data_IF_818013676622
#
_entry.id   IF_818013676622
#
_cell.length_a   1.000
_cell.length_b   1.000
_cell.length_c   1.000
_cell.angle_alpha   90.00
_cell.angle_beta   90.00
_cell.angle_gamma   90.00
#
_symmetry.space_group_name_H-M   'P 1'
#
loop_
_entity.id
_entity.type
_entity.pdbx_description
1 polymer ?
#
# COMPACT_ATOMS: atom_id res chain seq x y z
N UNK A 1 0.04 17.54 -19.39
CA UNK A 1 -0.41 16.86 -18.12
C UNK A 1 -0.18 17.65 -17.18
N UNK A 2 -1.16 17.57 -16.09
CA UNK A 2 -0.72 18.83 -14.33
C UNK A 2 0.10 18.03 -13.91
N UNK A 3 1.03 19.02 -13.52
CA UNK A 3 1.78 18.75 -12.52
C UNK A 3 1.90 19.07 -11.42
N UNK A 4 1.91 17.14 -10.55
CA UNK A 4 1.08 17.07 -9.54
C UNK A 4 1.77 18.07 -8.43
N UNK A 5 1.50 18.32 -7.68
CA UNK A 5 1.47 19.17 -6.77
C UNK A 5 2.74 18.94 -5.45
N UNK A 6 2.36 17.54 -5.19
CA UNK A 6 3.20 17.01 -4.25
C UNK A 6 4.21 15.72 -4.81
N UNK A 7 5.14 15.13 -4.39
CA UNK A 7 5.61 13.93 -4.55
C UNK A 7 5.28 13.14 -4.17
N UNK A 8 5.07 12.97 -3.02
CA UNK A 8 4.55 11.43 -2.04
C UNK A 8 3.22 12.17 -1.26
N UNK A 9 2.02 11.38 -1.36
CA UNK A 9 1.17 11.00 -0.47
C UNK A 9 0.75 9.69 0.09
N UNK A 10 0.39 10.34 1.11
CA UNK A 10 0.83 8.82 2.28
C UNK A 10 -1.04 9.09 2.23
N UNK A 11 -1.54 7.50 2.34
CA UNK A 11 -2.59 7.07 2.28
C UNK A 11 -2.39 6.21 3.58
N UNK A 12 -3.39 7.18 4.82
CA UNK A 12 -3.40 6.60 6.12
C UNK A 12 -4.81 6.36 6.82
N UNK A 13 -5.60 5.68 6.48
CA UNK A 13 -6.75 5.10 7.49
C UNK A 13 -6.97 4.75 8.40
N UNK A 14 -7.28 5.42 9.80
CA UNK A 14 -7.78 5.17 11.24
C UNK A 14 -8.74 5.00 11.53
N UNK A 15 -8.25 4.17 12.76
CA UNK A 15 -9.69 3.72 13.54
C UNK A 15 -9.04 3.55 14.64
N UNK A 16 -9.35 4.61 16.21
CA UNK A 16 -9.26 3.70 17.50
C UNK A 16 -7.96 3.81 18.09
N UNK A 17 -6.81 4.09 17.37
CA UNK A 17 -5.77 4.37 17.83
C UNK A 17 -4.49 5.65 17.83
N UNK A 18 -5.46 6.49 18.54
CA UNK A 18 -5.08 7.75 18.87
C UNK A 18 -3.35 7.98 18.72
N UNK A 19 -2.62 7.30 19.99
CA UNK A 19 -1.18 7.09 20.45
C UNK A 19 -0.56 6.68 18.88
N UNK A 20 -0.75 5.57 18.90
CA UNK A 20 0.14 4.83 17.30
C UNK A 20 -0.25 5.65 16.03
N UNK A 21 -1.36 6.32 16.09
CA UNK A 21 -1.40 7.43 14.73
C UNK A 21 -1.02 8.47 15.25
N UNK A 22 -0.47 9.00 16.20
CA UNK A 22 0.71 10.06 16.70
C UNK A 22 1.95 9.71 16.53
N UNK A 23 2.34 8.70 17.04
CA UNK A 23 3.41 8.13 16.32
C UNK A 23 3.73 7.86 15.38
N UNK A 24 2.90 7.12 14.42
CA UNK A 24 3.36 7.35 12.92
C UNK A 24 3.65 8.04 12.17
N UNK A 25 2.41 9.15 12.22
CA UNK A 25 3.00 10.74 11.70
C UNK A 25 3.75 11.30 12.12
N UNK A 26 4.00 11.44 13.52
CA UNK A 26 5.77 12.08 13.60
C UNK A 26 6.54 11.50 13.11
N UNK A 27 7.05 10.25 13.00
CA UNK A 27 7.69 9.51 12.47
C UNK A 27 8.22 9.76 11.37
N UNK A 28 6.93 9.73 10.17
CA UNK A 28 6.73 9.96 9.11
C UNK A 28 7.71 11.33 8.38
N UNK A 29 7.07 12.22 9.47
CA UNK A 29 7.66 14.32 9.48
C UNK A 29 8.71 13.93 9.77
N UNK A 30 9.54 13.80 11.11
CA UNK A 30 11.04 13.79 11.96
C UNK A 30 11.83 13.14 11.12
N UNK A 31 11.29 12.09 10.23
CA UNK A 31 12.63 11.51 9.13
C UNK A 31 12.17 12.10 7.49
N UNK A 32 11.43 12.77 7.54
CA UNK A 32 11.67 13.27 5.69
C UNK A 32 12.65 14.41 5.90
N UNK A 33 13.43 14.56 4.76
CA UNK A 33 13.91 15.68 4.57
C UNK A 33 13.02 17.11 4.04
N UNK A 34 12.06 16.72 3.50
CA UNK A 34 11.34 18.15 2.61
C UNK A 34 9.75 17.65 3.34
N UNK A 35 9.01 17.92 4.06
CA UNK A 35 7.91 17.66 4.53
C UNK A 35 6.78 18.52 3.53
N UNK A 36 7.36 19.64 2.78
CA UNK A 36 6.58 20.39 1.42
C UNK A 36 6.22 19.44 0.56
N UNK A 37 6.84 18.71 0.02
CA UNK A 37 6.59 17.66 -1.12
C UNK A 37 5.79 16.47 -0.33
N UNK A 38 5.00 16.27 1.17
CA UNK A 38 4.31 15.33 1.26
C UNK A 38 3.24 15.92 1.37
N UNK A 39 1.98 15.14 1.23
CA UNK A 39 0.52 15.27 1.12
C UNK A 39 -0.29 14.01 2.05
N UNK A 40 -0.56 14.44 3.37
CA UNK A 40 -0.99 13.24 4.29
C UNK A 40 -2.28 13.74 4.04
N UNK A 41 -3.25 12.07 3.81
CA UNK A 41 -4.32 11.51 3.27
C UNK A 41 -5.03 11.13 4.07
N UNK A 42 -6.17 11.23 5.55
CA UNK A 42 -6.47 10.40 6.33
C UNK A 42 -7.81 9.83 6.18
N UNK A 43 -8.17 8.82 7.01
CA UNK A 43 -9.36 8.31 6.74
C UNK A 43 -10.05 8.09 8.14
N UNK A 44 -11.03 8.82 8.40
CA UNK A 44 -11.71 8.25 9.95
C UNK A 44 -13.12 7.71 9.44
N UNK A 45 -13.18 6.77 10.44
CA UNK A 45 -14.48 6.18 10.41
C UNK A 45 -15.31 7.46 11.12
N UNK A 46 -17.12 7.41 10.86
CA UNK A 46 -17.66 8.60 11.41
C UNK A 46 -18.36 8.12 12.60
N UNK A 47 -18.15 6.94 13.14
CA UNK A 47 -18.32 6.56 14.20
C UNK A 47 -17.22 6.48 15.06
N UNK A 48 -15.77 6.66 14.59
CA UNK A 48 -14.55 7.17 16.03
C UNK A 48 -14.66 8.39 16.04
N UNK A 49 -15.91 8.67 16.61
CA UNK A 49 -15.13 10.14 17.69
C UNK A 49 -14.01 10.54 18.11
N UNK A 50 -13.51 9.15 19.29
CA UNK A 50 -12.39 9.22 19.97
C UNK A 50 -10.89 9.29 19.31
N UNK A 51 -11.06 9.06 17.69
CA UNK A 51 -9.90 9.31 17.17
C UNK A 51 -9.95 10.34 16.08
N UNK A 52 -10.95 10.75 15.77
CA UNK A 52 -11.14 12.01 15.33
C UNK A 52 -11.14 13.20 16.42
N UNK A 53 -11.74 13.18 17.25
CA UNK A 53 -11.27 14.27 18.42
C UNK A 53 -9.76 14.43 18.75
N UNK A 54 -9.43 13.33 18.74
CA UNK A 54 -7.85 13.35 18.99
C UNK A 54 -7.06 13.75 18.15
N UNK A 55 -6.83 13.81 16.89
CA UNK A 55 -6.65 14.10 15.65
C UNK A 55 -7.04 16.07 15.52
N UNK A 56 -8.22 16.41 15.90
CA UNK A 56 -8.74 17.86 16.15
C UNK A 56 -7.54 18.62 16.81
N UNK A 57 -7.54 17.80 18.00
CA UNK A 57 -6.76 18.93 19.30
C UNK A 57 -5.40 18.42 19.57
N UNK A 58 -4.53 17.35 18.75
CA UNK A 58 -3.59 17.14 19.08
C UNK A 58 -2.47 17.03 17.97
N UNK A 59 -3.04 16.42 16.86
CA UNK A 59 -2.48 16.26 15.84
C UNK A 59 -2.39 17.32 14.71
N UNK A 60 -3.35 17.84 14.41
CA UNK A 60 -4.29 19.30 13.52
C UNK A 60 -3.02 19.90 13.78
N UNK A 61 -3.12 20.91 15.36
CA UNK A 61 -2.45 21.96 15.36
C UNK A 61 -1.23 22.08 15.43
N UNK A 62 -0.45 20.66 15.30
CA UNK A 62 1.29 20.70 14.78
C UNK A 62 1.04 21.00 13.31
N UNK A 63 0.61 19.88 12.67
CA UNK A 63 0.38 20.03 11.15
C UNK A 63 0.56 21.41 11.11
N UNK A 64 -1.01 22.80 11.11
CA UNK A 64 -0.75 23.49 10.42
C UNK A 64 0.62 24.19 11.40
N UNK A 65 0.66 24.46 12.43
CA UNK A 65 2.15 24.91 13.01
C UNK A 65 3.24 24.83 11.97
N UNK A 66 3.28 23.80 11.03
CA UNK A 66 4.69 23.69 10.51
C UNK A 66 4.14 23.21 8.76
N UNK A 67 3.14 24.00 8.75
CA UNK A 67 2.65 23.93 7.43
C UNK A 67 3.19 22.64 6.16
N UNK A 68 2.46 21.43 7.30
CA UNK A 68 2.08 20.74 6.46
C UNK A 68 0.87 20.19 6.06
N UNK A 69 1.00 19.64 4.71
CA UNK A 69 -0.41 19.70 3.64
C UNK A 69 -1.07 17.97 3.69
N UNK A 70 -2.13 18.25 4.40
CA UNK A 70 -3.01 17.29 4.90
C UNK A 70 -4.51 17.24 4.70
N UNK A 71 -5.07 16.25 4.31
CA UNK A 71 -6.84 15.96 3.87
C UNK A 71 -7.06 15.09 5.03
N UNK A 72 -8.54 15.47 5.70
CA UNK A 72 -8.72 14.54 6.85
C UNK A 72 -10.28 13.96 6.14
N UNK A 73 -10.51 13.06 5.99
CA UNK A 73 -12.36 12.61 5.32
C UNK A 73 -12.66 11.46 6.43
N UNK A 74 -14.30 12.46 6.39
CA UNK A 74 -14.96 10.53 7.23
C UNK A 74 -15.45 9.88 6.06
N UNK A 75 -15.40 8.67 6.63
CA UNK A 75 -15.98 7.13 6.01
C UNK A 75 -17.35 6.18 6.79
N UNK A 76 -18.47 6.26 6.52
CA UNK A 76 -19.47 5.25 7.04
C UNK A 76 -17.93 4.26 7.12
N UNK A 77 -18.34 3.03 8.33
CA UNK A 77 -17.45 2.18 8.63
C UNK A 77 -17.65 1.01 7.71
N UNK A 78 -16.53 0.69 7.65
CA UNK A 78 -16.33 -0.80 6.26
C UNK A 78 -15.97 -1.62 7.17
N UNK A 79 -15.35 -1.16 8.05
CA UNK A 79 -14.49 -2.51 8.81
C UNK A 79 -13.31 -3.10 7.87
N UNK A 80 -12.92 -4.13 8.19
CA UNK A 80 -11.53 -4.80 7.46
C UNK A 80 -11.87 -5.45 5.74
N UNK A 81 -12.94 -5.57 5.66
CA UNK A 81 -13.81 -6.32 4.28
C UNK A 81 -13.48 -5.53 3.30
N UNK A 82 -13.63 -3.76 4.27
CA UNK A 82 -13.77 -2.44 2.88
C UNK A 82 -12.94 -1.98 3.08
N UNK A 83 -11.57 -2.03 3.54
CA UNK A 83 -10.38 -1.37 3.59
C UNK A 83 -9.89 -1.11 2.28
N UNK A 84 -10.09 -1.72 0.95
CA UNK A 84 -9.65 -1.42 0.02
C UNK A 84 -10.55 -0.17 -0.85
N UNK A 85 -11.53 0.23 -0.14
CA UNK A 85 -12.33 1.13 -0.34
C UNK A 85 -12.29 2.50 0.40
N UNK A 86 -11.59 2.42 1.35
CA UNK A 86 -10.83 3.32 2.24
C UNK A 86 -9.83 4.24 1.21
N UNK A 87 -8.91 3.10 0.90
CA UNK A 87 -7.76 3.36 0.17
C UNK A 87 -7.54 3.83 -1.55
N UNK A 88 -8.76 3.09 -2.07
CA UNK A 88 -9.20 3.94 -3.32
C UNK A 88 -9.80 5.55 -3.13
N UNK A 89 -10.39 5.68 -1.99
CA UNK A 89 -11.25 6.98 -2.08
C UNK A 89 -10.05 7.97 -1.50
N UNK A 90 -8.96 7.62 -0.82
CA UNK A 90 -7.87 8.25 0.01
C UNK A 90 -6.99 8.39 -1.75
N UNK A 91 -6.87 7.58 -2.28
CA UNK A 91 -5.62 7.61 -3.52
C UNK A 91 -6.43 8.46 -4.57
N UNK A 92 -7.74 8.20 -5.16
CA UNK A 92 -8.18 9.54 -5.89
C UNK A 92 -8.49 10.77 -5.43
N UNK A 93 -8.08 10.95 -4.55
CA UNK A 93 -7.88 12.59 -3.79
C UNK A 93 -6.35 13.26 -3.74
N UNK A 94 -5.25 12.13 -4.24
CA UNK A 94 -3.95 12.64 -3.86
C UNK A 94 -3.44 13.04 -5.03
N UNK A 95 -2.69 14.57 -5.11
CA UNK A 95 -2.06 15.29 -6.03
C UNK A 95 -0.37 15.19 -6.26
N UNK A 96 0.32 13.70 -6.35
CA UNK A 96 1.31 13.16 -5.96
C UNK A 96 1.69 12.30 -6.89
N UNK A 97 2.69 12.17 -7.26
CA UNK A 97 3.67 11.65 -7.99
C UNK A 97 3.53 10.08 -7.57
N UNK A 98 3.67 9.77 -6.41
CA UNK A 98 3.48 8.50 -5.49
C UNK A 98 2.87 8.29 -4.22
N UNK A 99 2.24 7.20 -4.33
CA UNK A 99 0.96 6.86 -3.39
C UNK A 99 1.70 5.77 -2.54
N UNK A 100 1.82 6.52 -0.99
CA UNK A 100 2.66 5.96 -0.17
C UNK A 100 1.52 4.88 0.92
N UNK A 101 1.19 3.76 0.63
CA UNK A 101 -0.05 3.00 1.46
C UNK A 101 0.60 2.68 2.64
N UNK A 102 0.45 3.43 3.64
CA UNK A 102 0.68 3.39 5.18
C UNK A 102 -0.52 3.02 6.19
N UNK A 103 0.17 2.42 7.61
CA UNK A 103 -0.75 2.07 8.54
C UNK A 103 -0.42 3.03 9.45
N UNK A 104 -1.45 3.29 10.56
CA UNK A 104 -1.50 4.03 11.95
C UNK A 104 -0.89 3.30 12.71
N UNK A 105 -0.23 1.80 12.80
CA UNK A 105 0.41 1.66 13.43
C UNK A 105 2.07 1.16 13.02
N UNK A 106 2.22 2.25 12.29
CA UNK A 106 3.78 1.72 11.35
C UNK A 106 4.69 2.92 12.01
N UNK A 107 5.83 2.83 12.16
CA UNK A 107 7.04 4.15 12.11
C UNK A 107 8.00 3.58 11.25
N UNK A 108 8.33 4.98 10.75
CA UNK A 108 9.58 4.98 9.83
C UNK A 108 10.65 5.41 10.68
N UNK A 109 11.41 4.70 10.35
CA UNK A 109 12.80 4.32 10.72
C UNK A 109 14.10 5.32 10.20
N UNK A 110 13.82 5.31 8.77
CA UNK A 110 14.80 5.86 8.10
C UNK A 110 14.90 7.44 7.48
N UNK A 111 15.99 7.82 8.08
CA UNK A 111 16.51 9.07 7.66
C UNK A 111 15.90 9.71 6.58
N UNK A 112 15.77 10.86 5.83
CA UNK A 112 14.92 11.37 4.24
C UNK A 112 14.53 10.45 3.80
N UNK A 113 14.25 9.52 4.29
CA UNK A 113 13.07 8.45 3.63
C UNK A 113 12.36 9.45 2.09
N UNK A 114 11.95 10.34 1.80
CA UNK A 114 11.47 10.78 1.03
C UNK A 114 12.11 11.03 -0.29
N UNK A 115 13.75 11.40 0.13
CA UNK A 115 14.15 11.11 -1.34
C UNK A 115 14.53 10.40 -1.11
N UNK A 116 14.56 9.40 -1.43
CA UNK A 116 14.93 8.18 -1.73
C UNK A 116 13.77 7.34 -2.40
N UNK A 117 12.37 7.88 -1.99
CA UNK A 117 11.29 7.96 -3.16
C UNK A 117 11.12 8.55 -4.46
N UNK A 118 11.72 9.65 -4.19
CA UNK A 118 11.96 10.38 -5.63
C UNK A 118 12.74 10.18 -6.29
N UNK A 119 13.86 9.31 -5.88
CA UNK A 119 14.81 9.13 -7.05
C UNK A 119 13.90 8.03 -7.90
N UNK A 120 12.86 7.59 -8.24
CA UNK A 120 12.32 6.64 -8.81
C UNK A 120 11.22 7.55 -9.54
N UNK A 121 11.21 8.95 -9.36
CA UNK A 121 10.26 9.43 -9.73
C UNK A 121 10.34 9.38 -11.67
N UNK A 122 9.13 8.93 -12.18
CA UNK A 122 8.70 8.82 -13.41
C UNK A 122 9.11 7.45 -13.98
N UNK A 123 9.41 6.36 -12.78
CA UNK A 123 9.40 5.25 -13.28
C UNK A 123 8.44 4.33 -13.11
N UNK A 124 8.08 3.39 -13.82
CA UNK A 124 6.64 2.61 -13.33
C UNK A 124 7.11 1.32 -12.82
N UNK A 125 7.92 1.69 -11.39
CA UNK A 125 7.46 0.72 -10.56
C UNK A 125 6.64 0.55 -8.95
N UNK A 126 6.11 -0.29 -8.78
CA UNK A 126 6.06 -0.38 -7.13
C UNK A 126 7.08 -0.76 -5.93
N UNK A 127 7.79 0.17 -5.24
CA UNK A 127 8.88 0.19 -4.52
C UNK A 127 8.16 -0.30 -2.74
N UNK A 128 8.87 -1.53 -2.57
CA UNK A 128 9.27 -2.24 -1.08
C UNK A 128 10.20 -1.67 -0.74
N UNK A 129 9.33 -1.18 0.93
CA UNK A 129 10.32 -0.62 1.87
C UNK A 129 10.94 -2.64 2.85
N UNK A 130 11.77 -2.01 3.61
CA UNK A 130 12.10 -2.95 4.43
C UNK A 130 10.76 -2.83 5.98
N UNK A 131 10.77 -4.30 6.34
CA UNK A 131 9.78 -4.20 7.34
C UNK A 131 10.51 -5.44 8.44
N UNK A 132 10.21 -5.34 9.51
CA UNK A 132 10.67 -6.09 10.91
C UNK A 132 10.78 -7.74 10.59
N UNK A 133 9.59 -8.11 9.63
CA UNK A 133 9.46 -9.46 9.40
C UNK A 133 9.99 -10.16 7.96
N UNK A 134 10.84 -9.48 7.24
CA UNK A 134 11.14 -9.40 5.88
C UNK A 134 10.12 -10.07 5.28
N UNK A 135 8.50 -9.32 5.26
CA UNK A 135 7.61 -10.17 4.67
C UNK A 135 7.65 -10.26 3.15
N UNK A 136 7.53 -11.55 2.27
CA UNK A 136 7.32 -11.64 0.92
C UNK A 136 6.78 -10.70 0.18
N UNK A 137 5.76 -9.87 0.74
CA UNK A 137 4.59 -8.81 0.24
C UNK A 137 5.83 -7.35 0.57
N UNK A 138 5.16 -6.42 -0.09
CA UNK A 138 4.96 -5.16 0.39
C UNK A 138 4.54 -4.57 1.16
N UNK A 139 4.61 -4.71 2.51
CA UNK A 139 3.52 -4.46 3.55
C UNK A 139 2.92 -3.09 3.55
N UNK A 140 3.64 -2.07 3.00
CA UNK A 140 3.46 -0.74 2.72
C UNK A 140 3.95 -0.79 1.53
N UNK A 141 3.25 -0.66 0.27
CA UNK A 141 3.73 -0.33 -0.77
C UNK A 141 3.86 1.13 -1.44
N UNK A 142 4.49 1.47 -2.18
CA UNK A 142 4.89 2.76 -3.05
C UNK A 142 4.33 2.35 -4.06
N UNK A 143 3.30 3.17 -4.63
CA UNK A 143 2.50 2.81 -6.07
C UNK A 143 2.72 4.37 -6.98
N UNK A 144 3.25 4.37 -8.20
CA UNK A 144 3.26 5.52 -8.85
C UNK A 144 1.79 5.64 -9.26
N UNK A 145 1.43 7.28 -9.60
CA UNK A 145 -0.03 7.64 -9.34
C UNK A 145 -0.29 7.18 -11.00
N UNK A 146 0.19 7.18 -11.72
CA UNK A 146 -0.50 6.73 -13.33
C UNK A 146 -1.11 5.18 -13.04
N UNK A 147 -0.71 4.38 -12.17
CA UNK A 147 -1.31 2.98 -11.78
C UNK A 147 -3.03 3.52 -11.30
N UNK A 148 -3.57 4.39 -10.54
CA UNK A 148 -4.84 4.60 -10.15
C UNK A 148 -5.54 5.08 -11.72
N UNK A 149 -4.32 6.34 -12.30
CA UNK A 149 -5.24 6.60 -13.33
C UNK A 149 -5.71 5.76 -14.76
N UNK A 150 -4.46 4.63 -14.61
CA UNK A 150 -4.45 3.27 -15.42
C UNK A 150 -5.86 2.32 -15.36
N UNK A 151 -6.31 2.09 -13.95
CA UNK A 151 -6.82 1.07 -13.19
C UNK A 151 -8.26 1.60 -12.95
N UNK A 152 -8.10 3.29 -12.70
CA UNK A 152 -9.40 3.17 -11.89
C UNK A 152 -9.46 2.91 -10.29
N UNK A 153 -8.38 2.56 -9.83
CA UNK A 153 -8.47 1.91 -8.58
C UNK A 153 -7.33 1.97 -8.05
N UNK A 154 -6.66 1.78 -6.46
CA UNK A 154 -5.61 1.25 -6.34
C UNK A 154 -5.72 -0.33 -6.01
N UNK A 155 -6.39 -0.72 -5.33
CA UNK A 155 -6.96 -2.33 -4.99
C UNK A 155 -8.62 -2.67 -5.52
N UNK A 156 -8.48 -3.59 -5.73
CA UNK A 156 -9.63 -4.75 -5.27
C UNK A 156 -10.13 -5.11 -4.37
N UNK A 157 -9.07 -5.73 -3.77
CA UNK A 157 -9.12 -6.84 -2.83
C UNK A 157 -8.71 -6.05 -0.89
N UNK A 158 -9.42 -6.04 -0.11
CA UNK A 158 -8.83 -5.73 1.41
C UNK A 158 -7.33 -5.85 1.58
N UNK A 159 -6.73 -7.39 1.33
CA UNK A 159 -5.47 -7.37 1.27
C UNK A 159 -4.77 -6.56 0.06
N UNK A 160 -4.66 -5.53 0.09
CA UNK A 160 -3.99 -4.73 -0.81
C UNK A 160 -2.31 -4.31 -0.85
N UNK A 161 -1.84 -4.70 0.13
CA UNK A 161 0.12 -5.24 0.14
C UNK A 161 0.14 -6.70 -0.69
N UNK A 162 -0.95 -7.89 -0.69
CA UNK A 162 -0.35 -8.83 -1.28
C UNK A 162 -1.06 -8.51 -2.60
N UNK A 163 -2.35 -7.84 -2.72
CA UNK A 163 -2.87 -7.29 -4.39
C UNK A 163 -2.04 -7.07 -5.49
N UNK A 164 -1.32 -5.89 -4.61
CA UNK A 164 -0.55 -5.09 -5.52
C UNK A 164 1.26 -5.86 -5.42
N UNK A 165 1.37 -6.46 -4.54
CA UNK A 165 2.35 -6.87 -4.81
C UNK A 165 2.23 -7.89 -5.62
N UNK A 166 1.76 -9.17 -6.01
CA UNK A 166 1.45 -9.94 -6.55
C UNK A 166 1.18 -9.54 -8.58
N UNK A 167 0.41 -8.04 -8.59
CA UNK A 167 0.38 -7.58 -9.73
C UNK A 167 1.85 -7.28 -9.83
N UNK A 168 2.96 -6.81 -9.03
CA UNK A 168 3.63 -5.82 -9.76
C UNK A 168 5.04 -6.94 -9.90
N UNK A 169 4.92 -8.31 -9.33
CA UNK A 169 5.44 -9.50 -9.45
C UNK A 169 5.04 -9.94 -10.65
N UNK A 170 3.70 -10.24 -11.20
CA UNK A 170 3.56 -10.60 -12.82
C UNK A 170 4.13 -9.69 -13.80
N UNK A 171 4.65 -8.51 -13.16
CA UNK A 171 4.68 -7.22 -14.04
C UNK A 171 6.46 -7.19 -14.39
N UNK A 172 6.81 -8.04 -13.18
CA UNK A 172 8.80 -7.83 -13.09
C UNK A 172 8.86 -6.12 -12.81
N UNK A 173 7.96 -5.52 -12.12
CA UNK A 173 8.33 -3.85 -11.58
C UNK A 173 8.56 -3.89 -9.90
N UNK A 174 8.96 -5.03 -9.18
CA UNK A 174 9.15 -4.55 -8.01
C UNK A 174 10.52 -4.21 -7.75
N UNK A 175 10.53 -2.93 -7.06
CA UNK A 175 11.45 -2.52 -6.39
C UNK A 175 12.06 -2.19 -4.85
N UNK A 176 13.05 -2.66 -4.41
CA UNK A 176 13.37 -3.54 -2.91
C UNK A 176 14.48 -2.03 -2.87
N UNK A 177 13.71 -0.49 -1.81
CA UNK A 177 14.42 0.38 -1.57
C UNK A 177 14.84 -0.27 -0.07
N UNK A 178 15.56 1.05 0.24
CA UNK A 178 16.36 0.84 1.48
C UNK A 178 15.89 1.84 1.77
N UNK A 179 14.47 1.59 2.77
CA UNK A 179 14.02 2.59 3.70
C UNK A 179 13.53 1.63 4.66
N UNK A 180 13.29 1.31 5.83
CA UNK A 180 12.90 0.84 6.73
C UNK A 180 11.76 1.03 7.85
N UNK A 181 10.98 0.47 8.21
CA UNK A 181 10.05 0.81 8.75
C UNK A 181 9.52 -0.13 9.72
N UNK A 182 9.09 -0.01 10.96
CA UNK A 182 8.60 -0.91 11.90
C UNK A 182 6.97 -1.11 12.14
N UNK A 183 6.35 -2.35 11.94
CA UNK A 183 5.24 -2.74 12.02
C UNK A 183 4.64 -3.45 13.34
N UNK A 184 3.67 -2.53 14.03
CA UNK A 184 3.23 -2.72 15.85
C UNK A 184 2.12 -3.63 15.58
N UNK A 185 2.30 -5.21 14.72
CA UNK A 185 1.42 -6.36 14.01
C UNK A 185 0.80 -6.91 15.79
N UNK A 186 -0.37 -7.17 15.94
CA UNK A 186 -0.71 -8.23 16.75
C UNK A 186 -0.31 -9.14 17.71
N UNK A 187 0.27 -9.84 16.73
CA UNK A 187 1.48 -10.69 17.25
C UNK A 187 2.51 -10.43 17.98
N UNK A 188 3.01 -9.45 17.80
CA UNK A 188 4.29 -8.71 18.56
C UNK A 188 3.86 -8.19 19.52
N UNK A 189 2.75 -7.56 19.62
CA UNK A 189 2.04 -6.52 20.89
C UNK A 189 1.24 -7.10 21.50
N UNK A 190 0.42 -8.28 21.60
CA UNK A 190 -0.41 -9.33 22.26
C UNK A 190 -1.58 -8.61 22.24
N UNK A 191 -1.89 -7.64 21.30
CA UNK A 191 -2.75 -6.61 20.95
C UNK A 191 -3.93 -7.76 19.75
N UNK A 192 -5.09 -7.98 20.40
CA UNK A 192 -6.16 -8.73 18.72
C UNK A 192 -6.97 -7.10 18.88
N UNK A 193 -6.64 -7.05 17.40
CA UNK A 193 -7.67 -5.65 17.28
C UNK A 193 -8.66 -6.63 16.47
N UNK A 194 -9.89 -5.72 15.53
CA UNK A 194 -11.33 -6.26 15.16
C UNK A 194 -10.82 -6.53 13.80
N UNK A 195 -9.70 -6.13 13.07
CA UNK A 195 -8.73 -6.17 11.81
C UNK A 195 -8.52 -7.51 11.88
N UNK A 196 -7.71 -8.20 12.81
CA UNK A 196 -6.99 -9.36 13.07
C UNK A 196 -7.75 -10.29 12.88
N UNK A 197 -9.13 -10.43 14.14
CA UNK A 197 -10.11 -11.82 14.31
C UNK A 197 -11.29 -11.49 13.57
N UNK A 198 -11.17 -10.23 12.16
CA UNK A 198 -12.01 -10.49 10.79
C UNK A 198 -10.71 -11.19 9.79
N UNK A 199 -9.49 -10.88 9.91
CA UNK A 199 -8.88 -11.63 8.87
C UNK A 199 -9.29 -13.09 9.15
N UNK A 200 -8.78 -13.60 10.14
CA UNK A 200 -8.81 -14.96 10.50
C UNK A 200 -10.29 -15.71 9.83
N UNK A 201 -11.46 -14.78 10.10
CA UNK A 201 -12.75 -15.37 9.48
C UNK A 201 -12.70 -15.83 7.97
N UNK A 202 -12.26 -14.85 7.31
CA UNK A 202 -11.90 -14.92 5.72
C UNK A 202 -10.83 -16.03 5.15
N UNK A 203 -9.62 -15.83 5.79
CA UNK A 203 -8.55 -16.52 5.60
C UNK A 203 -8.60 -17.87 5.43
N UNK A 204 -9.57 -18.50 6.12
CA UNK A 204 -9.68 -20.13 6.90
C UNK A 204 -10.90 -20.63 5.67
N UNK A 205 -11.80 -19.97 4.71
CA UNK A 205 -12.46 -20.58 4.08
C UNK A 205 -12.27 -20.21 2.40
N UNK A 206 -11.86 -21.16 1.58
CA UNK A 206 -11.47 -20.76 0.27
C UNK A 206 -12.71 -20.97 -0.58
N UNK A 207 -13.91 -20.61 -0.02
CA UNK A 207 -15.25 -20.46 -0.53
C UNK A 207 -15.88 -18.93 -0.42
N UNK A 208 -15.04 -18.55 0.96
CA UNK A 208 -15.52 -17.21 1.17
C UNK A 208 -15.22 -16.11 0.30
N UNK A 209 -16.58 -15.55 -0.23
CA UNK A 209 -16.86 -14.75 -1.27
C UNK A 209 -15.63 -13.67 -1.03
N UNK A 210 -14.99 -13.18 -0.29
CA UNK A 210 -13.78 -12.19 0.16
C UNK A 210 -12.83 -13.49 0.32
N UNK A 211 -12.34 -14.29 0.33
CA UNK A 211 -11.30 -14.84 0.03
C UNK A 211 -10.13 -14.77 -1.23
N UNK A 212 -9.01 -14.21 -1.19
CA UNK A 212 -8.00 -13.74 -1.79
C UNK A 212 -7.81 -14.60 -3.16
N UNK A 213 -8.08 -15.85 -2.67
CA UNK A 213 -7.86 -16.65 -4.03
C UNK A 213 -9.34 -17.05 -4.98
N UNK A 214 -10.29 -16.48 -4.20
CA UNK A 214 -11.06 -16.37 -5.28
C UNK A 214 -11.30 -16.61 -6.38
N UNK A 215 -11.90 -17.12 -7.22
CA UNK A 215 -11.76 -16.62 -8.67
C UNK A 215 -11.43 -15.38 -9.52
N UNK A 216 -12.98 -14.48 -8.81
CA UNK A 216 -12.99 -13.52 -9.27
C UNK A 216 -11.94 -12.43 -9.15
N UNK A 217 -11.42 -12.48 -7.62
CA UNK A 217 -10.24 -11.95 -7.44
C UNK A 217 -8.97 -12.02 -8.03
N UNK A 218 -9.06 -13.31 -8.48
CA UNK A 218 -7.65 -13.86 -9.68
C UNK A 218 -7.85 -13.40 -11.22
N UNK A 219 -9.07 -13.09 -11.64
CA UNK A 219 -9.84 -12.53 -12.79
C UNK A 219 -9.18 -11.27 -12.94
N UNK A 220 -9.58 -10.45 -11.90
CA UNK A 220 -9.54 -9.14 -11.33
C UNK A 220 -7.93 -8.78 -12.00
N UNK A 221 -7.05 -9.22 -11.05
CA UNK A 221 -5.51 -9.32 -10.81
C UNK A 221 -4.91 -9.60 -12.51
N UNK A 222 -5.49 -10.57 -12.62
CA UNK A 222 -5.07 -10.76 -14.52
C UNK A 222 -5.40 -9.53 -15.42
N UNK A 223 -6.77 -8.96 -15.24
CA UNK A 223 -7.48 -7.87 -16.36
C UNK A 223 -6.48 -6.75 -15.78
N UNK A 224 -6.21 -6.45 -14.43
CA UNK A 224 -5.35 -5.32 -13.89
C UNK A 224 -3.62 -5.42 -14.75
N UNK A 225 -3.29 -6.82 -14.53
CA UNK A 225 -1.57 -7.20 -15.27
C UNK A 225 -1.77 -6.97 -16.75
N UNK A 226 -3.04 -6.95 -17.71
CA UNK A 226 -3.75 -7.09 -18.70
C UNK A 226 -3.47 -5.38 -19.38
N UNK A 227 -4.19 -4.62 -18.47
CA UNK A 227 -4.15 -3.03 -18.70
C UNK A 227 -3.05 -2.39 -18.36
N UNK A 228 -1.70 -2.74 -17.17
CA UNK A 228 -0.78 -2.53 -17.02
C UNK A 228 0.33 -2.60 -17.78
N UNK A 229 0.73 -4.26 -18.25
CA UNK A 229 1.17 -4.16 -19.35
C UNK A 229 1.35 -3.76 -20.98
N UNK A 230 -0.39 -3.44 -21.20
CA UNK A 230 -0.43 -2.30 -22.29
C UNK A 230 0.19 -0.92 -22.29
N UNK A 231 0.38 -0.75 -21.05
CA UNK A 231 1.09 0.69 -20.71
C UNK A 231 2.15 0.78 -20.58
N UNK A 232 3.12 -0.41 -19.89
CA UNK A 232 4.80 -0.76 -20.06
C UNK A 232 4.51 -0.64 -21.43
N UNK A 233 4.51 -1.67 -22.11
CA UNK A 233 4.48 -1.53 -23.74
C UNK A 233 4.55 -0.43 -24.38
N UNK A 234 3.61 0.84 -24.24
CA UNK A 234 3.64 1.84 -24.70
C UNK A 234 4.25 2.90 -24.24
N UNK A 235 5.32 2.59 -23.26
CA UNK A 235 6.46 3.21 -22.75
C UNK A 235 7.94 2.69 -23.14
N UNK A 236 7.35 1.84 -23.66
CA UNK A 236 9.11 0.83 -24.21
C UNK A 236 9.44 -0.16 -22.94
N UNK A 237 8.88 -0.83 -22.07
CA UNK A 237 8.86 -1.74 -21.06
C UNK A 237 8.82 -3.15 -21.44
N UNK A 238 9.51 -3.94 -20.98
CA UNK A 238 9.34 -5.23 -21.52
C UNK A 238 8.30 -5.68 -20.30
N UNK A 239 7.21 -6.73 -20.91
CA UNK A 239 6.38 -7.39 -20.92
C UNK A 239 6.90 -9.08 -20.71
N UNK A 240 7.96 -9.29 -20.94
CA UNK A 240 8.39 -10.71 -21.35
C UNK A 240 7.69 -11.86 -20.30
N UNK A 241 8.22 -11.18 -18.54
CA UNK A 241 6.98 -11.77 -18.01
C UNK A 241 6.08 -12.49 -17.98
N UNK A 242 5.14 -11.39 -17.77
CA UNK A 242 3.62 -11.61 -18.13
C UNK A 242 2.93 -12.25 -19.55
N UNK A 243 3.79 -12.32 -20.32
CA UNK A 243 3.09 -12.65 -21.82
C UNK A 243 3.58 -13.68 -21.93
N UNK A 244 5.05 -14.53 -20.86
CA UNK A 244 5.22 -15.76 -20.65
C UNK A 244 4.25 -16.69 -19.74
N UNK A 245 3.72 -16.22 -18.70
CA UNK A 245 2.95 -16.43 -17.53
C UNK A 245 2.07 -16.43 -18.43
N UNK A 246 1.07 -15.91 -19.30
CA UNK A 246 -0.23 -15.77 -20.13
C UNK A 246 -0.15 -17.27 -20.97
N UNK A 247 1.30 -17.46 -22.08
CA UNK A 247 1.15 -18.30 -22.59
C UNK A 247 1.54 -20.06 -22.13
N UNK A 248 1.80 -20.00 -21.29
CA UNK A 248 2.22 -21.48 -20.35
C UNK A 248 1.22 -21.68 -19.56
N UNK A 249 0.00 -21.00 -19.09
CA UNK A 249 -0.60 -21.43 -17.72
C UNK A 249 -2.45 -20.99 -18.41
N UNK A 250 -3.25 -21.93 -18.46
CA UNK A 250 -4.25 -22.30 -18.59
C UNK A 250 -4.72 -20.82 -17.48
N UNK A 251 -4.30 -21.15 -15.86
CA UNK A 251 -4.06 -20.32 -15.24
C UNK A 251 -2.84 -19.88 -14.45
N UNK A 252 -2.62 -18.61 -14.68
CA UNK A 252 -1.51 -18.20 -14.69
C UNK A 252 -1.07 -17.98 -12.80
N UNK A 253 -2.31 -17.89 -11.99
CA UNK A 253 -2.62 -18.19 -11.20
C UNK A 253 -2.13 -19.40 -9.95
N UNK A 254 -2.51 -20.56 -10.87
CA UNK A 254 -2.35 -21.97 -10.18
C UNK A 254 -0.73 -22.25 -10.25
N UNK A 255 -0.40 -21.46 -11.67
CA UNK A 255 1.34 -22.18 -11.57
C UNK A 255 2.34 -20.96 -10.49
N UNK A 256 1.50 -19.69 -10.51
CA UNK A 256 2.01 -18.98 -9.10
C UNK A 256 2.06 -19.50 -7.68
N UNK A 257 0.99 -19.88 -7.69
CA UNK A 257 0.37 -20.56 -6.54
C UNK A 257 1.83 -22.04 -6.39
N UNK A 258 1.19 -22.71 -7.06
CA UNK A 258 2.13 -24.27 -7.08
C UNK A 258 4.18 -23.82 -7.17
N UNK A 259 4.08 -22.77 -7.59
CA UNK A 259 5.62 -22.61 -8.17
C UNK A 259 6.51 -21.43 -7.28
N UNK A 260 5.61 -20.96 -5.92
CA UNK A 260 6.17 -20.11 -5.97
C UNK A 260 6.22 -19.09 -4.32
N UNK A 261 5.27 -19.37 -3.48
CA UNK A 261 5.38 -18.62 -2.06
C UNK A 261 7.07 -19.16 -1.75
N UNK A 262 7.32 -20.14 -2.35
CA UNK A 262 8.84 -20.81 -1.35
C UNK A 262 10.11 -20.40 -2.47
N UNK A 263 9.86 -20.03 -3.52
CA UNK A 263 10.51 -19.19 -4.60
C UNK A 263 10.35 -17.41 -4.52
N UNK A 264 9.39 -17.02 -4.09
CA UNK A 264 9.23 -15.61 -4.37
C UNK A 264 10.40 -15.21 -2.56
N UNK A 265 10.20 -15.86 -1.63
CA UNK A 265 10.95 -15.44 -0.37
C UNK A 265 12.79 -16.11 -0.77
N UNK A 266 12.82 -16.95 -1.35
CA UNK A 266 14.73 -16.75 -2.29
C UNK A 266 14.96 -15.24 -2.89
N UNK A 267 13.80 -15.09 -3.47
CA UNK A 267 14.23 -13.88 -4.52
C UNK A 267 14.28 -12.89 -4.06
N UNK A 268 13.63 -12.48 -2.81
CA UNK A 268 13.66 -11.43 -2.30
C UNK A 268 14.98 -11.44 -0.63
N UNK A 269 15.79 -12.71 -0.41
CA UNK A 269 16.53 -12.75 0.25
C UNK A 269 17.83 -12.88 -0.47
N UNK A 270 18.10 -12.89 -1.45
CA UNK A 270 19.35 -12.83 -2.52
C UNK A 270 19.77 -11.64 -2.71
N UNK A 271 18.87 -10.60 -2.67
CA UNK A 271 18.95 -9.50 -2.90
C UNK A 271 19.34 -8.40 -1.67
N UNK A 272 19.87 -9.11 -0.81
CA UNK A 272 20.07 -8.36 0.99
C UNK A 272 21.45 -8.61 1.15
N UNK A 273 22.28 -9.61 0.26
CA UNK A 273 23.75 -9.72 0.61
C UNK A 273 24.55 -8.75 -0.08
#
# INVERSE_FOLDING_TARGET
>A
MNKNQFKIAVLLPTRGRTTALTDSISSLLVHAKNTKDIQLILGFDNDDKIGFDHFVKEIQPDLDSHGIEYLAMGFESMGYAGLNQYYNVLAAQAQADWLFVWNDDAVMETQHWDQIITQYTGQFKILKIHTHNEHPYSIFPIVPQIWVELLGHLSLHQMIDAELSQIAYMLDIIEIIDIHATHEQSNLTGKHDDTSQNKIRFENNPNHPLDFHHHRFIQQRMSNCDTLSAHMKSIGLSTTFWDNVKSKCQDPWEHMKKNDINNHMRMFQVASV
#
